data_IF_009035055697
#
_entry.id   IF_009035055697
#
_cell.length_a   1.000
_cell.length_b   1.000
_cell.length_c   1.000
_cell.angle_alpha   90.00
_cell.angle_beta   90.00
_cell.angle_gamma   90.00
#
_symmetry.space_group_name_H-M   'P 1'
#
loop_
_entity.id
_entity.type
_entity.pdbx_description
1 polymer ?
#
# COMPACT_ATOMS: atom_id res chain seq x y z
N UNK A 1 24.65 -27.77 4.91
CA UNK A 1 24.44 -26.41 4.58
C UNK A 1 22.87 -26.07 4.45
N UNK A 2 22.30 -25.38 5.54
CA UNK A 2 20.53 -25.11 4.83
C UNK A 2 20.50 -24.07 4.10
N UNK A 3 19.78 -24.72 3.48
CA UNK A 3 19.51 -23.59 1.71
C UNK A 3 18.95 -22.70 2.09
N UNK A 4 19.12 -21.34 2.32
CA UNK A 4 18.07 -19.87 2.56
C UNK A 4 18.51 -19.17 3.72
N UNK A 5 20.11 -19.87 4.50
CA UNK A 5 20.67 -19.39 5.49
C UNK A 5 19.19 -19.14 7.28
N UNK A 6 18.52 -20.17 6.93
CA UNK A 6 17.67 -20.59 8.04
C UNK A 6 18.44 -21.35 8.93
N UNK A 7 18.11 -21.10 10.46
CA UNK A 7 18.14 -22.31 11.45
C UNK A 7 17.14 -22.89 12.01
N UNK A 8 16.99 -23.76 11.85
CA UNK A 8 15.62 -24.44 12.80
C UNK A 8 16.21 -23.92 14.76
N UNK A 9 15.35 -23.14 15.22
CA UNK A 9 15.34 -22.94 16.45
C UNK A 9 14.04 -23.62 17.57
N UNK A 10 13.43 -24.36 17.10
CA UNK A 10 12.14 -25.31 17.42
C UNK A 10 13.50 -26.56 18.18
N UNK A 11 13.68 -26.64 19.64
CA UNK A 11 13.95 -27.86 19.92
C UNK A 11 12.35 -29.02 21.17
N UNK A 12 11.40 -28.34 21.06
CA UNK A 12 10.63 -28.69 21.79
C UNK A 12 10.01 -30.22 21.24
N UNK A 13 10.22 -31.23 21.76
CA UNK A 13 10.02 -32.49 21.42
C UNK A 13 8.38 -32.78 22.02
N UNK A 14 7.52 -33.65 21.44
CA UNK A 14 6.61 -34.22 21.52
C UNK A 14 6.31 -35.37 22.62
N UNK A 15 5.29 -36.01 22.73
CA UNK A 15 5.33 -37.26 24.00
C UNK A 15 6.16 -37.98 23.01
N UNK A 16 6.45 -38.39 21.92
CA UNK A 16 7.20 -39.21 20.86
C UNK A 16 8.44 -39.12 21.00
N UNK A 17 8.68 -37.92 21.34
CA UNK A 17 10.28 -37.61 21.21
C UNK A 17 11.15 -37.08 19.60
N UNK A 18 9.88 -36.73 19.07
CA UNK A 18 9.92 -35.89 17.65
C UNK A 18 9.85 -34.82 17.71
N UNK A 19 10.44 -33.93 16.90
CA UNK A 19 10.04 -32.42 16.74
C UNK A 19 8.93 -32.37 15.40
N UNK A 20 7.79 -32.19 15.44
CA UNK A 20 6.84 -31.68 14.41
C UNK A 20 6.65 -30.81 13.65
N UNK A 21 6.75 -30.09 14.55
CA UNK A 21 6.35 -28.19 14.24
C UNK A 21 8.28 -27.41 14.25
N UNK A 22 8.40 -26.77 12.85
CA UNK A 22 9.62 -26.66 12.66
C UNK A 22 9.51 -25.08 12.75
N UNK A 23 10.21 -24.09 13.48
CA UNK A 23 10.72 -22.67 13.68
C UNK A 23 11.66 -22.48 13.18
N UNK A 24 12.02 -21.93 11.98
CA UNK A 24 13.26 -21.89 10.86
C UNK A 24 13.01 -20.27 11.24
N UNK A 25 14.48 -19.71 11.23
CA UNK A 25 14.45 -18.45 11.61
C UNK A 25 16.01 -18.00 11.11
N UNK A 26 16.76 -16.98 10.64
CA UNK A 26 17.80 -16.93 10.54
C UNK A 26 18.40 -15.35 11.53
N UNK A 27 17.43 -15.72 12.52
CA UNK A 27 18.09 -14.51 13.92
C UNK A 27 18.06 -15.54 15.26
N UNK A 28 19.39 -15.21 16.20
CA UNK A 28 19.73 -16.35 16.56
C UNK A 28 19.42 -15.73 17.93
N UNK A 29 18.78 -14.64 18.30
CA UNK A 29 18.30 -14.33 19.49
C UNK A 29 16.44 -14.28 19.55
N UNK A 30 16.29 -15.09 18.97
CA UNK A 30 14.71 -15.88 18.95
C UNK A 30 14.78 -16.64 20.19
N UNK A 31 13.76 -16.73 20.77
CA UNK A 31 13.79 -17.85 22.23
C UNK A 31 12.05 -18.41 21.43
N UNK A 32 12.40 -20.19 21.83
CA UNK A 32 11.09 -20.79 21.60
C UNK A 32 11.15 -21.96 22.99
N UNK A 33 9.87 -21.47 23.58
CA UNK A 33 9.63 -22.28 25.11
C UNK A 33 8.42 -22.92 24.78
N UNK A 34 8.26 -23.42 25.44
CA UNK A 34 6.80 -24.53 25.54
C UNK A 34 5.51 -23.33 26.07
N UNK A 35 4.52 -23.22 25.47
CA UNK A 35 3.54 -22.46 25.97
C UNK A 35 2.75 -23.01 27.04
N UNK A 36 2.57 -22.67 28.42
CA UNK A 36 1.83 -22.71 29.35
C UNK A 36 -0.09 -22.29 29.43
N UNK A 37 -0.16 -21.56 28.45
CA UNK A 37 -1.26 -20.81 27.99
C UNK A 37 -1.59 -21.72 26.30
N UNK A 38 -2.74 -22.01 26.62
CA UNK A 38 -3.75 -22.91 25.37
C UNK A 38 -5.13 -22.20 25.52
N UNK A 39 -5.64 -21.64 24.25
CA UNK A 39 -7.40 -21.41 24.36
C UNK A 39 -7.61 -22.51 23.85
N UNK A 40 -7.23 -23.86 23.73
CA UNK A 40 -8.09 -24.74 23.00
C UNK A 40 -7.43 -26.29 24.11
N UNK A 41 -8.00 -27.07 23.60
CA UNK A 41 -7.32 -28.44 24.33
C UNK A 41 -6.19 -28.62 23.98
N UNK A 42 -5.04 -29.23 24.83
CA UNK A 42 -4.10 -29.05 23.95
C UNK A 42 -3.74 -30.57 23.32
N UNK A 43 -3.41 -30.59 21.92
CA UNK A 43 -2.54 -31.91 21.34
C UNK A 43 -1.44 -32.10 22.34
N UNK A 44 -1.15 -33.39 22.43
CA UNK A 44 -0.31 -33.88 22.76
C UNK A 44 1.36 -34.70 21.44
N UNK A 45 0.71 -34.42 20.13
CA UNK A 45 1.94 -34.49 18.90
C UNK A 45 2.02 -33.13 18.68
N UNK A 46 0.80 -32.25 19.09
CA UNK A 46 1.36 -30.60 18.71
C UNK A 46 1.67 -29.64 20.03
N UNK A 47 2.84 -29.64 20.93
CA UNK A 47 2.63 -29.27 22.00
C UNK A 47 2.66 -27.53 21.69
N UNK A 48 1.94 -26.55 22.22
CA UNK A 48 2.34 -25.52 22.17
C UNK A 48 2.99 -24.39 22.46
N UNK A 49 3.62 -23.65 21.56
CA UNK A 49 4.49 -23.17 21.14
C UNK A 49 4.85 -21.75 21.79
N UNK A 50 5.61 -21.07 22.62
CA UNK A 50 5.68 -19.81 22.97
C UNK A 50 7.00 -19.42 21.72
N UNK A 51 6.74 -18.18 21.03
CA UNK A 51 7.73 -17.97 20.13
C UNK A 51 8.09 -16.59 20.67
N UNK A 52 9.32 -15.55 21.15
CA UNK A 52 9.52 -14.84 21.86
C UNK A 52 10.60 -14.24 20.88
N UNK A 53 10.29 -13.03 20.09
CA UNK A 53 11.05 -12.87 19.49
C UNK A 53 11.47 -10.64 19.66
N UNK A 54 12.86 -10.51 19.94
CA UNK A 54 12.98 -9.12 20.70
C UNK A 54 12.51 -7.90 19.83
N UNK A 55 12.12 -6.47 20.26
CA UNK A 55 10.92 -5.88 19.55
C UNK A 55 12.31 -5.24 18.25
N UNK A 56 11.53 -5.40 16.52
CA UNK A 56 11.96 -5.13 16.19
C UNK A 56 11.46 -4.13 15.58
N UNK A 57 12.11 -2.99 14.66
CA UNK A 57 11.45 -1.88 13.67
C UNK A 57 10.51 -2.44 12.52
N UNK A 58 9.44 -2.39 12.26
CA UNK A 58 9.04 -3.52 11.05
C UNK A 58 9.92 -2.32 9.59
N UNK A 59 10.24 -3.40 9.11
CA UNK A 59 10.98 -2.58 8.06
C UNK A 59 9.74 -2.70 6.79
N UNK A 60 9.16 -1.71 6.50
CA UNK A 60 8.18 -1.82 5.21
C UNK A 60 9.27 -1.94 3.80
N UNK A 61 8.59 -3.09 3.50
CA UNK A 61 9.52 -3.22 2.17
C UNK A 61 8.63 -2.41 1.22
N UNK A 62 10.13 -1.84 0.34
CA UNK A 62 9.33 -1.06 -0.92
C UNK A 62 8.92 -1.72 -1.92
N UNK A 63 7.33 -1.38 -2.49
CA UNK A 63 6.68 -2.18 -3.06
C UNK A 63 7.63 -2.60 -4.66
N UNK A 64 7.16 -4.00 -4.97
CA UNK A 64 8.10 -4.33 -6.00
C UNK A 64 7.74 -3.62 -7.29
N UNK A 65 8.22 -2.98 -8.15
CA UNK A 65 7.79 -2.36 -9.42
C UNK A 65 8.18 -3.09 -10.61
N UNK A 66 8.29 -4.48 -10.59
CA UNK A 66 9.17 -5.73 -11.25
C UNK A 66 7.84 -4.70 -12.83
N UNK A 67 8.56 -4.78 -13.54
CA UNK A 67 8.23 -4.72 -14.91
C UNK A 67 7.08 -5.93 -15.54
N UNK A 68 6.00 -6.28 -16.26
CA UNK A 68 5.28 -6.86 -15.98
C UNK A 68 4.78 -6.61 -17.66
N UNK A 69 4.59 -8.07 -18.38
CA UNK A 69 4.17 -8.46 -20.07
C UNK A 69 2.83 -7.79 -19.68
N UNK A 70 2.95 -6.51 -20.95
CA UNK A 70 0.89 -6.07 -21.09
C UNK A 70 0.63 -6.90 -22.35
N UNK A 71 0.36 -8.35 -22.02
CA UNK A 71 -0.30 -9.18 -22.71
C UNK A 71 -1.49 -8.64 -23.59
N UNK A 72 -2.29 -7.62 -23.02
CA UNK A 72 -3.34 -6.84 -23.86
C UNK A 72 -2.97 -5.94 -25.03
N UNK A 73 -1.46 -5.50 -25.21
CA UNK A 73 -0.63 -4.75 -26.49
C UNK A 73 0.07 -6.32 -26.90
N UNK A 74 0.22 -7.37 -26.77
CA UNK A 74 0.67 -8.08 -27.64
C UNK A 74 0.24 -8.22 -29.33
N UNK A 75 1.12 -8.49 -30.30
CA UNK A 75 1.30 -8.79 -31.31
C UNK A 75 0.85 -10.01 -31.36
N UNK A 76 -0.52 -10.56 -31.43
CA UNK A 76 -0.85 -12.12 -31.22
C UNK A 76 -0.49 -13.08 -32.35
N UNK A 77 -0.78 -11.78 -33.88
CA UNK A 77 -0.40 -12.47 -34.96
C UNK A 77 0.87 -13.03 -35.17
N UNK A 78 1.70 -12.04 -34.86
CA UNK A 78 3.36 -13.13 -35.61
C UNK A 78 3.49 -13.75 -34.10
N UNK A 79 2.78 -13.57 -33.26
CA UNK A 79 3.52 -14.74 -32.28
C UNK A 79 2.96 -16.36 -32.35
N UNK A 80 1.85 -16.21 -33.11
CA UNK A 80 1.18 -17.46 -33.79
C UNK A 80 1.85 -17.76 -35.25
N UNK A 81 2.39 -16.62 -35.91
CA UNK A 81 3.20 -17.50 -36.94
C UNK A 81 4.69 -17.88 -36.68
N UNK A 82 5.36 -17.02 -35.36
CA UNK A 82 6.39 -17.74 -34.63
C UNK A 82 6.23 -18.78 -34.32
N UNK A 83 5.36 -19.62 -33.34
CA UNK A 83 4.78 -20.91 -32.73
C UNK A 83 4.33 -21.65 -34.43
N UNK A 84 3.78 -21.44 -34.79
CA UNK A 84 3.19 -22.19 -35.86
C UNK A 84 4.84 -22.84 -36.86
N UNK A 85 6.01 -21.72 -37.14
CA UNK A 85 7.51 -21.97 -37.58
C UNK A 85 8.11 -22.59 -36.96
N UNK A 86 8.17 -22.97 -35.43
CA UNK A 86 9.31 -23.94 -34.61
C UNK A 86 8.66 -24.94 -35.09
N UNK A 87 9.71 -26.00 -35.68
CA UNK A 87 9.70 -27.99 -35.68
C UNK A 87 10.04 -28.23 -34.46
N UNK A 88 9.81 -28.43 -33.09
CA UNK A 88 8.88 -28.75 -32.00
C UNK A 88 10.26 -30.28 -32.41
N UNK A 89 9.97 -31.32 -33.56
CA UNK A 89 10.82 -32.53 -33.27
C UNK A 89 12.85 -32.50 -33.66
N UNK A 90 12.94 -31.18 -34.35
CA UNK A 90 14.42 -30.60 -34.28
C UNK A 90 14.60 -30.29 -32.81
N UNK A 91 13.82 -29.35 -32.32
CA UNK A 91 14.25 -28.85 -30.93
C UNK A 91 14.48 -29.75 -29.64
N UNK A 92 13.42 -30.79 -29.79
CA UNK A 92 13.62 -31.95 -28.43
C UNK A 92 14.40 -33.19 -29.17
N UNK A 93 14.87 -33.23 -30.17
CA UNK A 93 16.13 -34.63 -30.50
C UNK A 93 17.16 -34.88 -30.12
N UNK A 94 17.56 -34.30 -29.15
CA UNK A 94 18.74 -33.88 -28.23
C UNK A 94 18.39 -34.06 -26.81
N UNK A 95 17.03 -33.95 -26.66
CA UNK A 95 16.32 -34.05 -25.41
C UNK A 95 16.30 -35.03 -24.58
N UNK A 96 17.41 -35.62 -23.47
CA UNK A 96 17.45 -36.93 -22.84
C UNK A 96 16.60 -37.14 -22.05
N UNK A 97 15.80 -36.21 -21.21
CA UNK A 97 14.36 -36.21 -20.55
C UNK A 97 13.32 -35.35 -20.60
N UNK A 98 12.15 -35.55 -19.89
CA UNK A 98 10.93 -34.83 -19.96
C UNK A 98 11.75 -33.05 -19.91
N UNK A 99 12.15 -32.82 -18.38
CA UNK A 99 12.42 -32.09 -17.44
C UNK A 99 13.50 -30.80 -18.55
N UNK A 100 14.63 -31.60 -19.26
CA UNK A 100 15.14 -30.75 -20.22
C UNK A 100 14.27 -30.18 -21.68
N UNK A 101 13.34 -30.94 -22.00
CA UNK A 101 12.43 -30.74 -22.46
C UNK A 101 11.37 -29.45 -22.66
N UNK A 102 10.84 -29.57 -20.93
CA UNK A 102 10.31 -28.53 -20.74
C UNK A 102 10.84 -27.13 -20.51
N UNK A 103 12.56 -27.49 -19.97
CA UNK A 103 13.13 -25.98 -20.13
C UNK A 103 13.72 -25.76 -21.91
N UNK A 104 13.93 -26.20 -22.57
CA UNK A 104 13.77 -25.79 -23.69
C UNK A 104 12.36 -25.00 -24.18
N UNK A 105 11.28 -25.57 -23.90
CA UNK A 105 9.92 -25.30 -24.48
C UNK A 105 9.59 -24.17 -23.96
N UNK A 106 9.83 -23.53 -22.15
CA UNK A 106 9.72 -22.31 -22.09
C UNK A 106 10.32 -21.47 -22.19
N UNK A 107 11.88 -21.73 -22.33
CA UNK A 107 12.71 -21.12 -23.32
C UNK A 107 12.19 -20.52 -24.18
N UNK A 108 11.92 -21.38 -25.46
CA UNK A 108 11.48 -20.59 -26.69
C UNK A 108 10.35 -19.91 -26.38
N UNK A 109 9.25 -20.36 -25.56
CA UNK A 109 7.88 -19.57 -25.44
C UNK A 109 8.44 -18.12 -24.55
N UNK A 110 9.03 -18.20 -23.44
CA UNK A 110 9.45 -17.00 -23.13
C UNK A 110 10.20 -15.85 -24.09
N UNK A 111 11.20 -16.21 -24.99
CA UNK A 111 12.04 -15.53 -25.88
C UNK A 111 10.65 -14.99 -26.71
N UNK A 112 9.94 -15.75 -27.22
CA UNK A 112 8.89 -15.10 -28.30
C UNK A 112 8.12 -14.26 -27.66
N UNK A 113 7.93 -14.23 -26.16
CA UNK A 113 7.03 -13.83 -25.31
C UNK A 113 7.88 -12.17 -25.11
N UNK A 114 9.20 -12.35 -24.94
CA UNK A 114 9.74 -11.23 -24.62
C UNK A 114 10.08 -10.20 -26.03
N UNK A 115 10.79 -10.88 -27.17
CA UNK A 115 10.55 -10.22 -28.46
C UNK A 115 8.97 -10.09 -28.75
N UNK A 116 8.06 -9.84 -28.76
CA UNK A 116 5.98 -9.34 -29.14
C UNK A 116 5.53 -8.88 -27.66
N UNK A 117 6.01 -9.51 -26.31
CA UNK A 117 4.93 -8.31 -25.71
C UNK A 117 5.84 -7.34 -24.53
N UNK A 118 5.43 -6.29 -25.25
CA UNK A 118 6.32 -5.11 -24.05
C UNK A 118 5.82 -5.05 -22.53
N UNK A 119 7.23 -4.98 -22.15
CA UNK A 119 7.10 -5.08 -20.69
C UNK A 119 6.64 -3.84 -20.22
N UNK A 120 5.25 -3.32 -19.24
CA UNK A 120 5.41 -2.13 -18.49
C UNK A 120 6.13 -2.24 -17.15
N UNK A 121 6.07 -1.10 -16.76
CA UNK A 121 6.30 -1.15 -15.04
C UNK A 121 4.82 -0.53 -14.47
N UNK A 122 4.52 -1.30 -13.78
CA UNK A 122 3.21 -0.55 -12.75
C UNK A 122 3.57 1.16 -12.55
N UNK A 123 2.91 1.91 -12.86
CA UNK A 123 2.93 3.27 -12.16
C UNK A 123 2.51 3.21 -10.92
N UNK A 124 3.35 3.98 -9.91
CA UNK A 124 2.89 4.65 -9.04
C UNK A 124 1.79 5.53 -9.02
N UNK A 125 0.60 5.41 -8.87
CA UNK A 125 -0.30 6.65 -8.65
C UNK A 125 0.00 7.65 -7.55
N UNK A 126 0.54 8.76 -7.63
CA UNK A 126 0.68 9.67 -6.85
C UNK A 126 -0.68 10.53 -5.94
N UNK A 127 -1.87 9.99 -6.76
CA UNK A 127 -3.04 10.22 -6.80
C UNK A 127 -4.61 9.23 -6.14
N UNK A 128 -5.03 9.23 -5.56
CA UNK A 128 -6.18 8.07 -5.41
C UNK A 128 -7.26 8.05 -6.88
N UNK A 129 -7.47 6.30 -6.81
CA UNK A 129 -7.78 6.07 -8.38
C UNK A 129 -8.95 6.85 -8.49
N UNK A 130 -9.74 7.54 -7.20
CA UNK A 130 -10.93 8.35 -7.64
C UNK A 130 -11.15 9.79 -7.91
N UNK A 131 -9.74 10.16 -7.71
CA UNK A 131 -9.41 11.76 -8.42
C UNK A 131 -9.50 11.96 -9.72
N UNK A 132 -10.22 13.20 -10.05
CA UNK A 132 -10.40 13.52 -11.88
C UNK A 132 -8.91 14.25 -11.59
N UNK A 133 -9.10 14.31 -13.06
CA UNK A 133 -8.11 14.82 -13.91
C UNK A 133 -7.78 16.58 -13.13
N UNK A 134 -9.08 17.02 -13.66
CA UNK A 134 -10.18 18.41 -13.17
C UNK A 134 -9.29 19.01 -11.39
N UNK A 135 -9.48 17.39 -11.04
CA UNK A 135 -9.34 17.78 -9.51
C UNK A 135 -7.67 17.71 -9.12
N UNK A 136 -6.92 17.09 -9.95
CA UNK A 136 -5.45 17.30 -9.74
C UNK A 136 -5.18 18.57 -10.38
N UNK A 137 -5.25 18.89 -11.35
CA UNK A 137 -5.28 20.32 -11.99
C UNK A 137 -5.61 21.34 -10.90
N UNK A 138 -6.86 21.70 -10.22
CA UNK A 138 -6.78 22.46 -8.85
C UNK A 138 -6.06 22.53 -8.24
N UNK A 139 -5.84 21.23 -7.55
CA UNK A 139 -4.59 20.97 -6.48
C UNK A 139 -3.33 21.30 -6.75
N UNK A 140 -2.76 21.43 -8.03
CA UNK A 140 -1.69 21.89 -8.43
C UNK A 140 -1.87 23.59 -8.61
N UNK A 141 -2.33 23.82 -9.05
CA UNK A 141 -3.11 25.46 -9.17
C UNK A 141 -3.23 26.08 -7.86
N UNK A 142 -3.95 25.29 -6.52
CA UNK A 142 -4.17 25.95 -5.97
C UNK A 142 -2.68 26.02 -4.87
N UNK A 143 -1.57 25.12 -5.00
CA UNK A 143 0.33 24.90 -4.46
C UNK A 143 0.85 25.90 -4.82
N UNK A 144 0.33 25.91 -6.55
CA UNK A 144 1.39 26.77 -7.26
C UNK A 144 1.37 28.26 -6.69
N UNK A 145 -0.43 29.02 -6.74
CA UNK A 145 -0.54 30.01 -6.26
C UNK A 145 -0.39 30.63 -4.11
N UNK A 146 -0.33 29.23 -3.76
CA UNK A 146 0.09 29.33 -2.19
C UNK A 146 2.07 29.32 -2.34
N UNK A 147 2.34 29.35 -3.11
CA UNK A 147 4.00 29.39 -3.37
C UNK A 147 4.00 30.80 -3.58
N UNK A 148 3.17 31.22 -4.78
CA UNK A 148 3.68 32.33 -5.15
C UNK A 148 3.09 33.82 -4.15
N UNK A 149 2.00 33.49 -3.11
CA UNK A 149 1.39 34.07 -2.10
C UNK A 149 2.58 34.29 -1.43
N UNK A 150 3.07 33.36 -0.63
CA UNK A 150 4.37 33.25 0.30
C UNK A 150 5.40 33.95 -0.33
N UNK A 151 5.81 33.68 -1.75
CA UNK A 151 7.32 35.00 -2.06
C UNK A 151 6.75 35.86 -2.06
N UNK A 152 5.60 36.52 -2.76
CA UNK A 152 5.24 37.89 -3.33
C UNK A 152 4.56 38.86 -2.28
N UNK A 153 3.56 37.73 -1.25
CA UNK A 153 2.73 38.47 -0.80
C UNK A 153 1.31 39.54 -1.33
N UNK A 154 1.47 38.67 -2.19
CA UNK A 154 0.47 40.00 -3.27
C UNK A 154 -1.35 39.61 -2.73
N UNK A 155 -1.90 40.35 -2.44
CA UNK A 155 -3.25 40.07 -1.82
C UNK A 155 -4.11 39.08 -3.24
N UNK A 156 -3.98 40.08 -4.42
CA UNK A 156 -4.83 39.45 -5.13
C UNK A 156 -4.55 37.49 -5.29
N UNK A 157 -3.27 37.38 -5.29
CA UNK A 157 -2.85 36.02 -5.47
C UNK A 157 -3.12 35.10 -4.10
N UNK A 158 -3.72 35.46 -2.95
CA UNK A 158 -4.06 34.98 -1.66
C UNK A 158 -5.96 34.56 -1.98
N UNK A 159 -6.46 35.53 -2.41
CA UNK A 159 -8.19 35.34 -3.11
C UNK A 159 -8.13 34.62 -3.92
N UNK A 160 -6.86 34.73 -5.24
CA UNK A 160 -7.25 33.25 -5.97
C UNK A 160 -6.86 31.70 -5.11
N UNK A 161 -5.77 31.84 -4.33
CA UNK A 161 -5.37 30.18 -3.63
C UNK A 161 -6.53 30.37 -2.54
N UNK A 162 -7.54 31.29 -2.04
CA UNK A 162 -8.76 30.67 -1.15
C UNK A 162 -9.88 30.48 -1.63
N UNK A 163 -10.11 31.01 -3.30
CA UNK A 163 -10.85 30.84 -4.08
C UNK A 163 -10.41 29.25 -4.81
N UNK A 164 -9.31 28.79 -4.81
CA UNK A 164 -8.82 27.33 -5.70
C UNK A 164 -8.89 26.53 -4.12
N UNK A 165 -8.80 26.83 -2.41
CA UNK A 165 -9.23 26.05 -1.34
C UNK A 165 -10.76 25.38 -1.51
N UNK A 166 -11.65 26.57 -1.87
CA UNK A 166 -13.17 25.79 -1.71
C UNK A 166 -13.36 25.27 -2.74
N UNK A 167 -12.88 25.33 -4.00
CA UNK A 167 -13.16 25.03 -5.24
C UNK A 167 -13.05 23.12 -5.02
N UNK A 168 -11.17 23.29 -4.46
CA UNK A 168 -10.72 21.54 -3.90
C UNK A 168 -11.30 21.49 -3.19
N UNK A 169 -11.76 21.72 -2.11
CA UNK A 169 -12.89 20.84 -1.33
C UNK A 169 -14.36 20.82 -1.76
N UNK A 170 -14.78 21.14 -2.54
CA UNK A 170 -16.23 20.53 -3.18
C UNK A 170 -15.72 19.67 -3.59
N UNK A 171 -14.61 19.80 -5.39
CA UNK A 171 -14.70 18.95 -5.91
C UNK A 171 -14.27 17.63 -5.27
N UNK A 172 -13.36 17.45 -4.37
CA UNK A 172 -12.71 16.40 -3.57
C UNK A 172 -14.11 15.66 -3.23
N UNK A 173 -15.28 16.47 -2.45
CA UNK A 173 -16.23 15.72 -1.86
C UNK A 173 -17.38 14.97 -2.89
N UNK A 174 -17.30 15.72 -4.09
CA UNK A 174 -18.30 15.21 -5.49
C UNK A 174 -16.93 14.40 -6.07
N UNK A 175 -15.71 14.50 -6.04
CA UNK A 175 -15.35 12.73 -6.66
C UNK A 175 -15.46 11.76 -5.90
N UNK A 176 -15.13 12.05 -4.19
CA UNK A 176 -15.61 10.74 -3.39
C UNK A 176 -17.26 10.38 -3.69
N UNK A 177 -17.95 10.82 -3.37
CA UNK A 177 -19.10 10.52 -3.58
C UNK A 177 -20.01 10.16 -4.59
N UNK A 178 -19.38 10.33 -5.97
CA UNK A 178 -19.51 9.67 -7.10
C UNK A 178 -18.34 8.76 -7.14
N UNK A 179 -17.67 8.27 -6.59
CA UNK A 179 -17.04 7.09 -6.73
C UNK A 179 -17.23 5.68 -5.56
N UNK A 180 -17.66 6.21 -4.57
CA UNK A 180 -18.46 5.46 -3.37
C UNK A 180 -19.95 4.82 -3.95
N UNK A 181 -20.91 6.09 -4.83
CA UNK A 181 -21.71 5.60 -5.81
C UNK A 181 -21.33 4.44 -6.44
N UNK A 182 -20.42 4.59 -7.60
CA UNK A 182 -19.94 3.74 -8.68
C UNK A 182 -19.58 2.36 -8.05
N UNK A 183 -18.80 2.59 -6.73
CA UNK A 183 -18.34 0.83 -5.82
C UNK A 183 -19.98 0.28 -5.74
N UNK A 184 -21.07 1.18 -5.31
CA UNK A 184 -22.50 0.68 -4.65
C UNK A 184 -22.85 -0.34 -5.89
N UNK A 185 -22.99 0.27 -6.48
CA UNK A 185 -23.82 0.05 -7.97
C UNK A 185 -22.91 -1.02 -9.07
N UNK A 186 -22.07 -1.09 -8.45
CA UNK A 186 -21.10 -2.11 -9.40
C UNK A 186 -20.48 -3.43 -8.95
N UNK A 187 -21.38 -3.07 -7.18
CA UNK A 187 -20.73 -4.62 -6.24
C UNK A 187 -21.20 -5.90 -6.83
N UNK A 188 -22.12 -5.90 -7.59
CA UNK A 188 -22.79 -7.46 -7.90
C UNK A 188 -21.64 -7.93 -9.29
N UNK A 189 -21.52 -6.68 -10.02
CA UNK A 189 -20.68 -6.85 -11.47
C UNK A 189 -18.95 -6.60 -11.26
N UNK A 190 -18.65 -6.16 -10.05
CA UNK A 190 -17.04 -6.31 -10.16
C UNK A 190 -16.83 -5.83 -7.92
N UNK A 191 -17.24 -7.23 -7.66
CA UNK A 191 -16.79 -7.26 -5.89
C UNK A 191 -14.78 -6.77 -5.23
N UNK A 192 -14.47 -6.78 -6.59
CA UNK A 192 -12.83 -6.22 -6.85
C UNK A 192 -13.15 -5.06 -6.09
N UNK A 193 -13.65 -4.29 -6.77
CA UNK A 193 -13.38 -2.76 -6.36
C UNK A 193 -13.50 -2.31 -5.33
N UNK A 194 -14.99 -2.53 -4.24
CA UNK A 194 -15.44 -2.76 -3.22
C UNK A 194 -14.34 -3.18 -1.94
N UNK A 195 -13.57 -4.45 -2.31
CA UNK A 195 -12.90 -5.23 -1.28
C UNK A 195 -11.22 -4.20 -1.20
N UNK A 196 -11.02 -3.44 -2.37
CA UNK A 196 -10.34 -2.72 -2.94
C UNK A 196 -10.16 -1.21 -2.12
N UNK A 197 -11.39 -1.05 -2.02
CA UNK A 197 -11.79 0.34 -1.71
C UNK A 197 -11.63 0.16 0.40
N UNK A 198 -12.31 -0.71 0.71
CA UNK A 198 -11.98 -1.52 2.15
C UNK A 198 -10.78 -1.75 2.95
N UNK A 199 -9.91 -2.53 1.62
CA UNK A 199 -8.50 -2.63 1.83
C UNK A 199 -7.47 -1.38 1.94
N UNK A 200 -7.74 -0.04 1.01
CA UNK A 200 -7.13 1.05 0.91
C UNK A 200 -7.57 1.71 2.51
N UNK A 201 -8.65 1.29 3.02
CA UNK A 201 -9.25 2.29 4.29
C UNK A 201 -8.62 1.62 5.53
N UNK A 202 -8.61 -0.01 5.93
CA UNK A 202 -7.67 -0.36 6.83
C UNK A 202 -6.24 -0.18 7.18
N UNK A 203 -5.79 0.85 5.86
CA UNK A 203 -4.17 0.78 6.20
C UNK A 203 -3.15 -0.46 5.35
N UNK A 204 -2.21 -0.12 5.12
CA UNK A 204 -1.27 -1.13 5.11
C UNK A 204 -1.05 -1.75 5.99
N UNK A 205 -1.64 -1.49 7.13
CA UNK A 205 -1.56 -2.13 8.88
C UNK A 205 -2.01 -3.62 8.82
N UNK A 206 -1.13 -4.81 8.49
CA UNK A 206 -1.15 -5.99 9.56
C UNK A 206 -1.04 -6.66 10.38
N UNK A 207 -1.98 -5.49 11.22
CA UNK A 207 -1.79 -5.42 12.64
C UNK A 207 -3.13 -5.94 13.06
N UNK A 208 -3.08 -7.21 14.12
CA UNK A 208 -4.01 -7.30 14.81
C UNK A 208 -5.04 -6.57 15.01
N UNK A 209 -5.99 -6.57 14.99
CA UNK A 209 -7.62 -5.49 15.58
C UNK A 209 -7.15 -4.60 17.06
N UNK A 210 -7.20 -3.77 16.66
CA UNK A 210 -6.64 -2.97 18.22
C UNK A 210 -7.80 -3.13 19.07
N UNK A 211 -9.17 -3.54 18.58
CA UNK A 211 -9.97 -3.52 19.60
C UNK A 211 -10.87 -4.65 19.10
N UNK A 212 -10.99 -5.94 19.84
CA UNK A 212 -11.51 -6.62 20.13
C UNK A 212 -12.49 -7.13 21.18
N UNK A 213 -14.27 -7.37 20.78
CA UNK A 213 -14.94 -7.14 21.73
C UNK A 213 -15.93 -9.04 21.53
N UNK A 214 -15.58 -9.43 22.65
CA UNK A 214 -16.31 -11.04 22.57
C UNK A 214 -17.42 -10.96 24.39
N UNK A 215 -18.22 -11.30 23.81
CA UNK A 215 -19.38 -11.78 25.03
C UNK A 215 -19.12 -10.48 26.03
N UNK A 216 -19.25 -9.27 25.53
CA UNK A 216 -19.42 -7.90 26.57
C UNK A 216 -18.08 -7.73 27.09
N UNK A 217 -16.86 -8.66 27.14
CA UNK A 217 -15.50 -8.04 26.99
C UNK A 217 -14.45 -7.32 25.91
N UNK A 218 -13.93 -5.88 26.35
CA UNK A 218 -13.32 -5.55 25.27
C UNK A 218 -11.93 -5.43 26.04
N UNK A 219 -11.08 -6.04 24.94
CA UNK A 219 -9.94 -5.89 24.87
C UNK A 219 -9.39 -4.72 23.88
N UNK A 220 -8.71 -3.93 24.07
CA UNK A 220 -7.58 -3.06 23.73
C UNK A 220 -5.76 -3.29 23.54
N UNK A 221 -5.86 -3.40 22.12
CA UNK A 221 -4.09 -3.96 21.77
C UNK A 221 -3.64 -2.64 22.17
N UNK A 222 -2.47 -2.90 22.47
CA UNK A 222 -1.11 -1.41 22.52
C UNK A 222 -0.78 -0.97 21.12
N UNK A 223 -1.07 -0.23 20.56
CA UNK A 223 -0.50 0.80 19.67
C UNK A 223 -0.88 2.21 19.51
N UNK A 224 0.37 2.61 20.39
CA UNK A 224 0.01 4.07 20.64
C UNK A 224 1.01 5.20 19.50
N UNK A 225 0.20 4.83 18.03
CA UNK A 225 0.71 5.68 16.58
C UNK A 225 -0.88 6.47 16.23
N UNK A 226 -0.62 7.66 17.28
CA UNK A 226 -1.58 8.70 16.48
C UNK A 226 -1.34 9.20 15.19
N UNK A 227 -2.29 8.48 13.78
CA UNK A 227 -1.73 9.38 12.74
C UNK A 227 -2.37 10.60 13.32
N UNK A 228 -1.78 11.94 13.27
CA UNK A 228 -1.96 13.10 13.02
C UNK A 228 -1.86 12.78 11.57
N UNK A 229 -3.30 12.85 10.77
CA UNK A 229 -3.94 13.78 9.25
C UNK A 229 -3.11 15.03 10.11
N UNK A 230 -1.73 15.78 9.68
CA UNK A 230 -1.74 17.14 9.72
C UNK A 230 -2.72 17.97 8.15
N UNK A 231 -4.00 17.68 9.20
CA UNK A 231 -4.74 19.03 8.62
C UNK A 231 -3.49 20.39 8.91
N UNK A 232 -3.11 20.81 7.62
CA UNK A 232 -2.31 22.19 8.07
C UNK A 232 -3.50 23.04 8.55
N UNK A 233 -4.13 22.82 9.51
CA UNK A 233 -4.99 24.46 9.77
C UNK A 233 -3.59 25.01 10.36
N UNK A 234 -2.92 25.67 9.68
CA UNK A 234 -2.76 26.56 9.97
C UNK A 234 -3.43 27.59 10.94
N UNK A 235 -3.27 27.38 12.05
CA UNK A 235 -3.94 28.53 13.01
C UNK A 235 -3.48 29.62 13.29
N UNK A 236 -3.49 30.36 12.02
CA UNK A 236 -2.94 32.45 12.25
C UNK A 236 -3.75 32.48 13.51
N UNK A 237 -3.43 32.21 14.35
CA UNK A 237 -3.71 33.43 15.81
C UNK A 237 -3.82 35.02 15.05
N UNK A 238 -5.23 35.13 15.19
CA UNK A 238 -4.83 36.45 14.88
C UNK A 238 -4.24 37.46 15.93
N UNK A 239 -2.81 37.88 15.33
CA UNK A 239 -2.42 38.82 16.01
C UNK A 239 -3.67 39.73 16.00
N UNK A 240 -4.05 40.28 16.79
CA UNK A 240 -5.16 41.80 16.69
C UNK A 240 -4.63 42.59 17.15
N UNK A 241 -4.33 43.09 15.59
CA UNK A 241 -3.14 44.73 15.43
C UNK A 241 -3.79 45.90 16.69
N UNK A 242 -3.59 46.21 17.55
CA UNK A 242 -3.79 47.48 18.40
C UNK A 242 -3.27 48.71 17.61
N UNK A 243 -3.90 48.87 16.78
CA UNK A 243 -3.54 50.56 15.95
C UNK A 243 -4.88 51.21 15.04
N UNK A 244 -5.73 50.89 15.57
CA UNK A 244 -7.29 51.67 15.54
C UNK A 244 -6.86 52.70 16.22
N UNK A 245 -6.71 53.35 17.39
CA UNK A 245 -7.27 53.95 17.96
C UNK A 245 -5.99 55.16 18.44
N UNK A 246 -4.97 54.93 17.61
CA UNK A 246 -4.34 56.51 17.22
C UNK A 246 -4.31 57.41 16.38
N UNK A 247 -5.66 57.40 15.11
CA UNK A 247 -5.54 58.24 14.68
C UNK A 247 -7.40 58.59 14.81
N UNK A 248 -8.23 58.50 15.59
CA UNK A 248 -9.07 59.49 16.32
C UNK A 248 -8.87 60.97 17.11
N UNK A 249 -7.54 60.85 17.42
CA UNK A 249 -7.31 62.37 18.41
C UNK A 249 -6.35 63.29 17.56
N UNK A 250 -6.12 63.33 16.14
CA UNK A 250 -6.43 64.65 15.10
C UNK A 250 -7.27 65.25 14.86
N UNK A 251 -8.51 65.63 15.03
CA UNK A 251 -9.63 65.94 14.15
C UNK A 251 -10.28 66.91 15.15
N UNK A 252 -9.99 67.01 16.34
CA UNK A 252 -10.68 67.48 17.53
C UNK A 252 -10.14 68.85 17.81
N UNK A 253 -9.06 69.42 17.50
CA UNK A 253 -8.01 70.56 17.85
C UNK A 253 -8.24 71.57 16.97
N UNK A 254 -9.04 71.58 15.86
CA UNK A 254 -9.06 72.77 15.44
C UNK A 254 -10.86 72.91 14.77
N UNK A 255 -11.66 73.67 16.09
CA UNK A 255 -12.26 74.55 15.46
C UNK A 255 -13.04 74.58 16.65
#
# INVERSE_FOLDING_TARGET
MALNNLSQMNDIHNVDGKILDLVLTNYFSLEVTKSDYSITKIDQKHPPLLITMPEQTPHFLKPNLTPRYNFFKANYGIILENLNNINWLEEFKDCKNVNVMTSIFFRILNEIVDNNVTKTRPKNRKYPPWFSSALIKIIAEKENMRKKYAKHRNPRDRLVYELLRERSKKLISQCLQYYKRQIETNIYKNPKCFWHFIKERRGNETTIPVEMTYVGRHLKGFNSFIFFSKDDDDDDEEEEDEEVNSLKEYDESNN
#
